data_IF_351899585732
#
_entry.id   IF_351899585732
#
_cell.length_a   1.000
_cell.length_b   1.000
_cell.length_c   1.000
_cell.angle_alpha   90.00
_cell.angle_beta   90.00
_cell.angle_gamma   90.00
#
_symmetry.space_group_name_H-M   'P 1'
#
loop_
_entity.id
_entity.type
_entity.pdbx_description
1 polymer ?
#
# COMPACT_ATOMS: atom_id res chain seq x y z
N UNK A 1 5.19 -11.95 -73.16
CA UNK A 1 5.37 -12.70 -72.05
C UNK A 1 6.58 -11.72 -71.63
N UNK A 2 6.38 -11.63 -69.63
CA UNK A 2 5.98 -11.95 -68.47
C UNK A 2 7.05 -13.38 -68.27
N UNK A 3 7.82 -13.34 -66.94
CA UNK A 3 8.18 -12.12 -66.29
C UNK A 3 9.60 -12.53 -65.20
N UNK A 4 9.85 -11.72 -64.41
CA UNK A 4 10.30 -10.51 -63.65
C UNK A 4 11.52 -10.06 -63.67
N UNK A 5 11.59 -8.83 -63.04
CA UNK A 5 12.70 -7.91 -63.01
C UNK A 5 12.56 -7.78 -61.97
N UNK A 6 13.46 -8.18 -60.69
CA UNK A 6 13.67 -8.28 -59.42
C UNK A 6 14.04 -6.62 -58.78
N UNK A 7 12.74 -5.93 -57.93
CA UNK A 7 13.30 -4.71 -58.08
C UNK A 7 13.58 -4.61 -56.44
N UNK A 8 15.01 -4.73 -55.39
CA UNK A 8 15.22 -3.99 -54.82
C UNK A 8 14.92 -2.79 -54.18
N UNK A 9 14.00 -3.01 -53.11
CA UNK A 9 13.49 -2.01 -52.02
C UNK A 9 14.13 -2.21 -51.48
N UNK A 10 14.91 -0.41 -51.73
CA UNK A 10 15.51 -0.44 -50.43
C UNK A 10 14.59 0.47 -49.24
N UNK A 11 14.05 -0.11 -48.79
CA UNK A 11 13.56 0.74 -47.75
C UNK A 11 14.08 1.69 -47.07
N UNK A 12 14.75 2.67 -47.23
CA UNK A 12 15.12 4.06 -46.75
C UNK A 12 14.39 4.57 -45.82
N UNK A 13 14.35 3.83 -45.15
CA UNK A 13 13.15 4.49 -43.98
C UNK A 13 13.76 5.40 -43.19
N UNK A 14 13.15 6.99 -43.73
CA UNK A 14 13.92 7.65 -43.31
C UNK A 14 13.17 8.09 -41.69
N UNK A 15 13.18 7.86 -40.68
CA UNK A 15 13.68 8.06 -39.40
C UNK A 15 13.76 9.41 -39.24
N UNK A 16 12.82 10.17 -39.61
CA UNK A 16 12.11 11.39 -38.88
C UNK A 16 12.45 11.50 -37.55
N UNK A 17 13.61 11.27 -36.95
CA UNK A 17 13.55 11.54 -35.63
C UNK A 17 13.63 12.76 -35.15
N UNK A 18 12.23 13.19 -35.10
CA UNK A 18 11.87 14.15 -34.74
C UNK A 18 12.15 14.09 -32.82
N UNK A 19 13.49 14.15 -32.32
CA UNK A 19 14.06 14.20 -31.10
C UNK A 19 13.48 15.74 -30.45
N UNK A 20 12.43 15.86 -30.33
CA UNK A 20 11.98 16.14 -29.64
C UNK A 20 12.64 15.77 -28.10
N UNK A 21 13.56 16.79 -28.27
CA UNK A 21 14.49 17.06 -26.99
C UNK A 21 13.66 18.07 -26.14
N UNK A 22 12.33 17.20 -25.53
CA UNK A 22 11.85 17.96 -24.55
C UNK A 22 12.57 17.69 -23.03
N UNK A 23 13.66 18.32 -22.98
CA UNK A 23 13.94 19.07 -21.92
C UNK A 23 13.19 19.72 -20.59
N UNK A 24 13.02 19.06 -19.83
CA UNK A 24 12.37 19.06 -18.48
C UNK A 24 12.28 20.53 -17.98
N UNK A 25 11.07 21.38 -18.09
CA UNK A 25 11.07 22.68 -17.55
C UNK A 25 11.66 23.39 -16.17
N UNK A 26 12.65 24.05 -16.05
CA UNK A 26 13.37 24.67 -14.96
C UNK A 26 12.50 24.87 -13.42
N UNK A 27 13.21 24.32 -12.91
CA UNK A 27 11.84 25.31 -11.45
C UNK A 27 11.49 26.22 -11.31
N UNK A 28 12.07 27.42 -12.24
CA UNK A 28 11.63 28.46 -12.35
C UNK A 28 10.48 28.96 -13.22
N UNK A 29 10.66 28.03 -14.49
CA UNK A 29 9.72 27.78 -15.50
C UNK A 29 8.71 26.85 -14.86
N UNK A 30 8.40 25.99 -14.48
CA UNK A 30 7.86 25.47 -13.29
C UNK A 30 6.49 26.40 -12.16
N UNK A 31 7.55 27.42 -11.61
CA UNK A 31 7.06 28.30 -10.52
C UNK A 31 6.11 29.57 -11.01
N UNK A 32 6.79 29.47 -12.48
CA UNK A 32 6.00 30.88 -13.31
C UNK A 32 4.71 30.03 -13.93
N UNK A 33 4.48 29.51 -14.23
CA UNK A 33 2.84 28.26 -14.45
C UNK A 33 2.60 27.22 -13.91
N UNK A 34 2.48 27.27 -12.66
CA UNK A 34 2.07 26.43 -11.58
C UNK A 34 0.52 25.75 -12.20
N UNK A 35 0.49 24.60 -12.40
CA UNK A 35 -1.04 23.56 -12.72
C UNK A 35 -2.19 23.59 -12.07
N UNK A 36 -1.69 24.19 -10.54
CA UNK A 36 -2.76 23.93 -9.26
C UNK A 36 -3.03 25.43 -8.79
N UNK A 37 -3.95 26.23 -9.07
CA UNK A 37 -4.24 27.20 -8.38
C UNK A 37 -5.49 27.30 -6.61
N UNK A 38 -5.38 27.27 -5.84
CA UNK A 38 -5.59 27.23 -4.43
C UNK A 38 -6.07 28.73 -3.68
N UNK A 39 -6.82 28.73 -3.63
CA UNK A 39 -7.39 30.01 -2.81
C UNK A 39 -8.01 29.40 -1.45
N UNK A 40 -7.70 30.24 -0.02
CA UNK A 40 -7.59 30.34 0.85
C UNK A 40 -8.12 31.09 1.69
N UNK A 41 -9.34 31.32 2.64
CA UNK A 41 -9.51 32.45 3.57
C UNK A 41 -8.67 31.77 5.11
N UNK A 42 -8.03 33.47 5.06
CA UNK A 42 -7.53 33.69 6.58
C UNK A 42 -8.13 33.05 7.91
N UNK A 43 -9.38 32.77 7.85
CA UNK A 43 -9.72 32.37 8.97
C UNK A 43 -10.46 30.88 9.10
N UNK A 44 -9.73 30.17 7.65
CA UNK A 44 -10.36 29.07 7.79
C UNK A 44 -9.11 27.75 7.98
N UNK A 45 -8.16 28.91 7.90
CA UNK A 45 -6.41 27.78 8.01
C UNK A 45 -6.79 27.63 9.91
N UNK A 46 -7.55 27.66 10.55
CA UNK A 46 -7.38 27.09 12.44
C UNK A 46 -6.00 27.54 12.78
N UNK A 47 -5.30 26.38 13.72
CA UNK A 47 -4.43 26.59 13.66
C UNK A 47 -3.70 25.71 12.78
N UNK A 48 -3.93 24.26 12.11
CA UNK A 48 -3.43 23.33 11.59
C UNK A 48 -4.54 23.04 9.93
N UNK A 49 -3.81 23.82 8.42
CA UNK A 49 -4.86 23.17 7.57
C UNK A 49 -4.56 21.78 7.24
N UNK A 50 -4.54 21.38 6.47
CA UNK A 50 -4.29 20.20 5.63
C UNK A 50 -4.90 20.09 4.07
N UNK A 51 -3.60 20.38 2.97
CA UNK A 51 -3.78 20.65 1.85
C UNK A 51 -3.64 19.02 1.13
N UNK A 52 -4.34 18.21 0.21
CA UNK A 52 -3.74 17.10 -0.25
C UNK A 52 -2.83 17.76 -1.87
N UNK A 53 -2.02 17.09 -1.82
CA UNK A 53 -1.17 17.62 -3.33
C UNK A 53 -0.64 16.14 -3.63
N UNK A 54 -0.53 16.26 -4.81
CA UNK A 54 0.15 14.98 -6.12
C UNK A 54 1.57 15.29 -5.99
N UNK A 55 2.11 14.22 -5.94
CA UNK A 55 3.39 14.03 -6.36
C UNK A 55 4.31 14.84 -7.51
N UNK A 56 4.98 15.66 -7.34
CA UNK A 56 5.93 16.70 -8.33
C UNK A 56 4.64 17.86 -9.21
N UNK A 57 3.74 17.65 -8.52
CA UNK A 57 2.02 18.92 -9.18
C UNK A 57 3.17 20.59 -8.68
N UNK A 58 2.53 21.47 -9.46
CA UNK A 58 3.05 22.70 -8.77
C UNK A 58 2.12 23.53 -8.62
N UNK A 59 1.52 24.00 -7.48
CA UNK A 59 0.77 24.75 -6.44
C UNK A 59 1.13 26.15 -6.51
N UNK A 60 0.08 26.81 -6.86
CA UNK A 60 0.14 27.99 -6.44
C UNK A 60 -0.83 28.52 -4.98
N UNK A 61 -0.93 28.47 -3.95
CA UNK A 61 -1.62 29.18 -2.92
C UNK A 61 -1.53 30.75 -2.54
N UNK A 62 -2.98 30.73 -2.85
CA UNK A 62 -3.56 32.78 -2.76
C UNK A 62 -4.47 32.95 -1.59
N UNK A 63 -3.81 33.45 -0.65
CA UNK A 63 -5.00 33.96 0.71
C UNK A 63 -5.60 35.19 0.46
N UNK A 64 -6.54 35.29 0.93
CA UNK A 64 -7.49 36.70 0.98
C UNK A 64 -7.08 37.58 1.74
N UNK A 65 -5.91 37.62 2.27
CA UNK A 65 -5.19 38.40 3.35
C UNK A 65 -3.72 38.70 3.28
N UNK A 66 -2.91 39.66 3.54
CA UNK A 66 -1.83 40.21 2.42
C UNK A 66 -1.31 39.00 3.70
N UNK A 67 -0.26 38.19 3.65
CA UNK A 67 0.88 37.83 4.15
C UNK A 67 2.18 38.83 4.35
N UNK A 68 2.63 38.68 5.74
CA UNK A 68 3.76 39.10 6.26
C UNK A 68 5.19 38.19 6.02
N UNK A 69 5.37 36.63 6.28
CA UNK A 69 6.09 35.71 6.37
C UNK A 69 5.74 34.30 5.01
N UNK A 70 6.38 33.62 4.25
CA UNK A 70 6.00 32.22 3.97
C UNK A 70 7.22 31.58 4.55
N UNK A 71 7.29 30.68 5.18
CA UNK A 71 8.30 29.40 5.63
C UNK A 71 8.57 27.94 5.64
N UNK A 72 9.14 27.38 4.17
CA UNK A 72 8.92 26.06 4.11
C UNK A 72 10.48 25.87 3.80
N UNK A 73 10.54 24.36 3.44
CA UNK A 73 11.89 23.68 2.56
C UNK A 73 11.87 23.82 1.15
N UNK A 74 10.37 23.72 1.36
CA UNK A 74 10.36 23.63 -0.43
C UNK A 74 10.90 24.46 -1.43
N UNK A 75 10.85 24.02 -2.47
CA UNK A 75 11.40 24.87 -4.03
C UNK A 75 10.33 25.45 -3.88
N UNK A 76 10.37 27.17 -4.15
CA UNK A 76 8.83 28.29 -4.13
C UNK A 76 9.37 29.36 -4.23
N UNK A 77 8.58 30.08 -4.86
CA UNK A 77 8.34 31.82 -5.02
C UNK A 77 7.24 32.15 -4.32
N UNK A 78 7.75 33.62 -3.95
CA UNK A 78 6.63 34.65 -3.63
C UNK A 78 6.14 35.04 -4.58
N UNK A 79 4.98 35.34 -5.11
CA UNK A 79 4.36 35.82 -6.43
C UNK A 79 3.86 36.91 -6.51
N UNK A 80 3.36 37.37 -5.09
CA UNK A 80 2.51 38.68 -4.56
C UNK A 80 3.04 38.87 -2.85
N UNK A 81 1.95 39.81 -2.58
CA UNK A 81 2.23 39.68 -1.25
C UNK A 81 1.03 39.13 -0.63
N UNK A 82 0.00 38.23 -1.24
CA UNK A 82 -0.60 37.08 -0.70
C UNK A 82 -0.79 36.09 -1.34
N UNK A 83 0.02 35.72 -2.18
CA UNK A 83 0.07 34.27 -3.36
C UNK A 83 1.85 33.77 -2.94
N UNK A 84 1.74 32.50 -2.69
CA UNK A 84 3.00 31.84 -2.91
C UNK A 84 3.14 30.11 -3.63
N UNK A 85 3.64 29.91 -4.62
CA UNK A 85 3.79 29.30 -5.53
C UNK A 85 5.04 28.08 -5.03
N UNK A 86 4.78 26.92 -5.01
CA UNK A 86 6.00 25.93 -4.66
C UNK A 86 6.06 24.45 -6.03
N UNK A 87 6.67 23.61 -6.07
CA UNK A 87 6.96 22.03 -6.49
C UNK A 87 6.28 21.39 -5.42
N UNK A 88 5.80 20.72 -5.65
CA UNK A 88 5.62 19.25 -4.67
C UNK A 88 6.29 18.25 -4.41
N UNK A 89 7.46 18.00 -3.39
CA UNK A 89 8.15 16.72 -3.42
C UNK A 89 7.56 15.81 -4.24
N UNK A 90 8.87 15.12 -4.75
CA UNK A 90 8.70 13.76 -5.59
C UNK A 90 8.09 12.48 -4.96
N UNK A 91 8.87 12.48 -3.26
CA UNK A 91 8.40 11.37 -2.50
C UNK A 91 7.29 11.64 -1.68
N UNK A 92 6.12 10.88 -1.48
CA UNK A 92 5.38 10.73 -0.88
C UNK A 92 5.45 11.23 0.52
N UNK A 93 5.09 11.79 1.65
CA UNK A 93 4.85 12.61 3.14
C UNK A 93 4.50 13.48 3.24
N UNK A 94 4.50 14.28 4.72
CA UNK A 94 3.91 15.40 4.92
C UNK A 94 5.42 16.54 4.76
N UNK A 95 4.60 17.23 4.26
CA UNK A 95 5.64 18.49 4.00
C UNK A 95 4.90 19.88 4.83
N UNK A 96 5.05 20.97 5.12
CA UNK A 96 4.82 22.13 6.05
C UNK A 96 5.19 23.64 5.25
N UNK A 97 4.28 24.37 5.08
CA UNK A 97 4.35 25.81 4.98
C UNK A 97 4.17 26.71 6.27
N UNK A 98 4.57 27.43 7.00
CA UNK A 98 4.14 28.66 7.85
C UNK A 98 4.00 29.63 7.51
N UNK A 99 3.22 30.04 7.81
CA UNK A 99 2.28 31.50 7.18
C UNK A 99 2.16 32.29 8.98
N UNK A 100 3.19 33.74 8.55
CA UNK A 100 2.98 34.65 9.38
C UNK A 100 1.75 36.27 8.61
N UNK A 101 0.95 36.51 9.48
CA UNK A 101 0.08 37.84 8.74
C UNK A 101 0.93 39.00 9.35
N UNK A 102 0.72 40.27 8.96
CA UNK A 102 1.02 41.71 9.38
C UNK A 102 0.74 42.06 10.63
N UNK A 103 -0.69 41.43 11.34
CA UNK A 103 -1.21 41.89 12.51
C UNK A 103 -1.19 40.76 13.61
N UNK A 104 -0.25 39.91 13.45
CA UNK A 104 0.02 38.68 14.58
C UNK A 104 1.37 38.09 14.42
N UNK A 105 2.11 37.72 15.37
CA UNK A 105 2.79 37.26 15.53
C UNK A 105 2.49 35.26 15.10
N UNK A 106 1.55 35.19 15.98
CA UNK A 106 1.44 33.60 15.34
C UNK A 106 1.15 32.72 13.76
N UNK A 107 2.15 31.88 13.87
CA UNK A 107 2.28 31.04 12.73
C UNK A 107 1.17 29.99 12.63
N UNK A 108 0.30 30.20 11.54
CA UNK A 108 -0.67 29.18 10.52
C UNK A 108 0.50 28.12 10.09
N UNK A 109 0.00 27.19 10.01
CA UNK A 109 0.77 26.00 9.46
C UNK A 109 -0.34 24.90 8.41
N UNK A 110 0.51 25.61 7.12
CA UNK A 110 -0.58 24.53 6.30
C UNK A 110 -0.08 23.00 6.10
N UNK A 111 -0.28 22.26 6.26
CA UNK A 111 0.53 20.62 6.01
C UNK A 111 -0.01 20.40 4.65
N UNK A 112 1.07 20.06 4.10
CA UNK A 112 1.13 19.04 2.35
C UNK A 112 0.58 17.99 2.89
N UNK A 113 -0.22 17.43 2.61
CA UNK A 113 -0.50 15.77 2.14
C UNK A 113 -0.30 15.24 1.05
N UNK A 114 1.38 14.86 0.45
CA UNK A 114 2.07 14.22 -0.92
C UNK A 114 1.77 12.90 -0.86
N UNK A 115 0.67 12.71 -1.69
CA UNK A 115 0.39 11.01 -2.25
C UNK A 115 -0.86 10.34 -1.14
N UNK A 116 -1.36 11.48 -0.50
CA UNK A 116 -2.40 10.88 0.68
C UNK A 116 -3.13 11.77 0.98
N UNK A 117 -4.29 10.65 1.68
CA UNK A 117 -6.11 11.58 1.69
C UNK A 117 -5.89 12.10 3.43
N UNK A 118 -6.03 13.17 3.44
CA UNK A 118 -6.63 13.37 5.26
C UNK A 118 -7.95 13.17 5.21
N UNK A 119 -8.33 12.51 6.30
CA UNK A 119 -9.63 11.53 6.45
C UNK A 119 -9.85 12.24 8.03
N UNK A 120 -10.79 12.65 8.71
CA UNK A 120 -11.42 12.70 10.01
C UNK A 120 -12.61 12.53 9.96
N UNK A 121 -12.44 11.46 10.40
CA UNK A 121 -13.78 10.49 10.87
C UNK A 121 -14.18 11.42 12.25
N UNK A 122 -16.04 11.46 11.95
CA UNK A 122 -16.41 11.84 13.06
C UNK A 122 -17.98 11.07 13.88
N UNK A 123 -17.31 10.00 14.29
CA UNK A 123 -18.92 8.65 14.24
C UNK A 123 -18.84 8.08 13.04
N UNK A 124 -18.04 7.68 12.23
CA UNK A 124 -18.50 7.49 10.88
C UNK A 124 -18.53 6.06 11.52
N UNK A 125 -19.83 5.59 10.87
CA UNK A 125 -19.82 4.37 10.60
C UNK A 125 -19.45 3.07 9.90
N UNK A 126 -19.09 2.10 10.17
CA UNK A 126 -18.32 0.99 9.23
C UNK A 126 -18.99 -0.42 9.60
N UNK A 127 -18.95 -1.08 8.53
CA UNK A 127 -20.05 -2.55 8.66
C UNK A 127 -18.80 -3.34 8.23
N UNK A 128 -19.07 -4.41 9.43
CA UNK A 128 -18.16 -5.28 9.99
C UNK A 128 -19.06 -6.56 9.68
N UNK A 129 -18.70 -7.53 9.79
CA UNK A 129 -19.30 -9.41 9.77
C UNK A 129 -19.60 -9.10 8.28
N UNK A 130 -20.03 -11.00 8.00
CA UNK A 130 -20.31 -11.47 6.97
C UNK A 130 -18.95 -11.71 5.28
N UNK A 131 -17.53 -11.50 6.80
CA UNK A 131 -16.60 -12.51 6.31
C UNK A 131 -16.89 -13.60 6.86
N UNK A 132 -16.64 -14.62 5.35
CA UNK A 132 -16.52 -15.85 5.64
C UNK A 132 -15.71 -16.59 6.47
N UNK A 133 -14.38 -16.37 6.09
CA UNK A 133 -13.41 -16.04 6.99
C UNK A 133 -12.83 -15.69 8.48
N UNK A 134 -14.22 -14.83 8.98
CA UNK A 134 -14.00 -14.43 10.71
C UNK A 134 -14.75 -15.36 11.39
N UNK A 135 -13.69 -16.02 12.61
CA UNK A 135 -13.91 -16.96 13.15
C UNK A 135 -15.51 -16.85 14.10
N UNK A 136 -15.95 -15.98 14.51
CA UNK A 136 -16.77 -15.53 15.98
C UNK A 136 -17.40 -14.60 15.99
N UNK A 137 -17.89 -14.02 14.44
CA UNK A 137 -19.25 -13.80 14.36
C UNK A 137 -20.19 -13.67 12.93
N UNK A 138 -20.91 -14.55 12.74
CA UNK A 138 -21.53 -13.63 11.36
C UNK A 138 -22.88 -12.84 11.53
N UNK A 139 -23.07 -12.41 12.34
CA UNK A 139 -23.72 -11.09 12.79
C UNK A 139 -23.07 -10.10 12.30
N UNK A 140 -23.58 -9.49 11.39
CA UNK A 140 -23.77 -7.86 11.05
C UNK A 140 -23.75 -7.02 12.15
N UNK A 141 -22.08 -6.31 12.19
CA UNK A 141 -21.86 -5.33 13.39
C UNK A 141 -21.62 -3.88 12.27
N UNK A 142 -22.26 -3.04 12.80
CA UNK A 142 -21.71 -1.63 12.79
C UNK A 142 -20.99 -0.89 14.10
N UNK A 143 -19.48 -0.80 13.61
CA UNK A 143 -18.79 0.41 14.57
C UNK A 143 -18.53 1.59 14.19
N UNK A 144 -18.82 2.59 15.21
CA UNK A 144 -18.34 4.30 14.86
C UNK A 144 -16.64 3.94 15.03
N UNK A 145 -16.44 5.13 14.51
CA UNK A 145 -15.00 5.37 14.69
C UNK A 145 -14.95 6.74 14.68
N UNK A 146 -14.02 7.69 15.45
CA UNK A 146 -13.74 8.69 15.48
C UNK A 146 -12.42 8.89 15.76
N UNK A 147 -11.72 9.82 14.30
CA UNK A 147 -10.40 9.93 14.90
C UNK A 147 -9.58 10.31 13.35
N UNK A 148 -8.57 10.64 13.03
CA UNK A 148 -8.28 11.79 12.03
C UNK A 148 -7.18 10.57 11.34
N UNK A 149 -6.96 10.32 10.21
CA UNK A 149 -5.57 9.81 9.62
C UNK A 149 -5.43 10.59 8.69
N UNK A 150 -4.15 10.22 8.29
CA UNK A 150 -3.10 10.14 7.00
C UNK A 150 -3.34 8.80 6.23
N UNK A 151 -3.27 8.51 5.18
CA UNK A 151 -3.75 7.17 4.25
C UNK A 151 -3.30 7.63 2.68
N UNK A 152 -2.28 6.65 2.33
CA UNK A 152 -1.71 6.43 1.07
C UNK A 152 -3.05 6.39 0.05
N UNK A 153 -2.80 7.43 -0.84
CA UNK A 153 -4.26 7.29 -1.94
C UNK A 153 -4.32 6.44 -3.16
N UNK A 154 -2.75 6.06 -3.16
CA UNK A 154 -1.93 4.47 -3.62
C UNK A 154 -1.44 3.74 -3.47
N UNK A 155 -1.83 2.56 -3.52
CA UNK A 155 -0.29 1.39 -3.36
C UNK A 155 0.61 2.08 -3.05
N UNK A 156 1.61 1.70 -2.33
CA UNK A 156 3.18 2.34 -2.82
C UNK A 156 4.01 2.21 -3.85
N UNK A 157 4.26 2.85 -4.36
CA UNK A 157 5.39 2.48 -6.13
C UNK A 157 6.58 2.11 -5.95
N UNK A 158 7.04 1.49 -7.04
CA UNK A 158 8.40 0.70 -7.36
C UNK A 158 9.33 1.78 -6.86
N UNK A 159 9.21 3.09 -7.64
CA UNK A 159 10.27 4.14 -7.40
C UNK A 159 10.41 4.72 -5.85
N UNK A 160 9.53 4.45 -5.66
CA UNK A 160 9.50 5.32 -3.82
C UNK A 160 9.99 3.97 -2.82
N UNK A 161 9.96 2.73 -3.27
CA UNK A 161 10.51 1.87 -2.28
C UNK A 161 12.73 1.99 -2.83
N UNK A 162 12.30 1.98 -4.39
CA UNK A 162 13.50 2.08 -4.95
C UNK A 162 14.47 3.19 -4.71
N UNK A 163 14.26 4.57 -4.17
CA UNK A 163 14.16 5.55 -3.70
C UNK A 163 14.91 5.30 -2.01
N UNK A 164 13.56 5.21 -1.27
CA UNK A 164 13.58 5.54 -0.13
C UNK A 164 14.55 4.10 0.67
N UNK A 165 14.69 3.43 -0.16
CA UNK A 165 15.75 2.18 0.62
C UNK A 165 16.62 1.79 -0.53
N UNK A 166 17.27 2.51 -1.04
CA UNK A 166 18.16 2.74 -2.44
C UNK A 166 19.51 2.48 -1.78
N UNK A 167 20.03 2.50 -0.75
CA UNK A 167 21.18 1.85 0.29
C UNK A 167 20.89 0.61 0.81
N UNK A 168 19.78 -0.07 0.67
CA UNK A 168 19.63 -1.53 1.09
C UNK A 168 19.65 -2.31 -0.12
N UNK A 169 19.29 -2.16 -1.47
CA UNK A 169 19.08 -2.83 -2.08
C UNK A 169 20.63 -3.20 -3.31
N UNK A 170 20.53 -4.44 -3.30
CA UNK A 170 21.71 -4.46 -3.97
C UNK A 170 21.49 -4.09 -5.23
N UNK A 171 23.19 -4.18 -5.93
CA UNK A 171 23.37 -4.18 -7.06
C UNK A 171 23.86 -5.53 -7.56
N UNK A 172 24.06 -6.03 -6.80
CA UNK A 172 24.68 -8.17 -7.35
C UNK A 172 23.89 -8.74 -5.97
N UNK A 173 22.70 -8.61 -6.70
CA UNK A 173 21.94 -10.09 -6.01
C UNK A 173 22.88 -11.69 -5.86
N UNK A 174 22.33 -12.39 -5.07
CA UNK A 174 22.42 -13.63 -4.89
C UNK A 174 21.20 -14.70 -5.49
N UNK A 175 21.01 -15.46 -5.07
CA UNK A 175 19.99 -16.42 -5.97
C UNK A 175 19.01 -16.48 -5.27
N UNK A 176 18.53 -14.96 -4.30
CA UNK A 176 16.86 -14.91 -3.85
C UNK A 176 16.06 -14.18 -5.09
N UNK A 177 15.05 -14.50 -5.94
CA UNK A 177 14.10 -13.86 -6.50
C UNK A 177 13.73 -12.38 -6.32
N UNK A 178 13.70 -12.29 -4.82
CA UNK A 178 13.28 -10.64 -4.25
C UNK A 178 14.76 -9.77 -4.57
N UNK A 179 15.89 -10.65 -4.57
CA UNK A 179 17.12 -9.24 -4.88
C UNK A 179 17.46 -9.23 -5.74
N UNK A 180 17.26 -10.65 -6.93
CA UNK A 180 17.22 -9.89 -8.41
C UNK A 180 16.45 -9.11 -8.84
N UNK A 181 14.90 -9.68 -8.49
CA UNK A 181 14.10 -8.15 -9.22
C UNK A 181 13.88 -6.62 -8.61
N UNK A 182 14.55 -6.30 -7.74
CA UNK A 182 14.72 -5.24 -6.87
C UNK A 182 16.03 -4.52 -7.45
N UNK A 183 17.04 -5.63 -7.77
CA UNK A 183 18.43 -5.06 -8.44
C UNK A 183 18.17 -4.49 -9.74
N UNK A 184 17.23 -5.03 -10.35
CA UNK A 184 16.95 -5.06 -11.62
C UNK A 184 16.38 -3.68 -12.25
N UNK A 185 15.22 -3.61 -10.59
CA UNK A 185 15.06 -2.14 -10.82
C UNK A 185 15.67 -0.85 -10.44
N UNK A 186 16.48 -0.97 -9.32
CA UNK A 186 17.61 -0.47 -8.91
C UNK A 186 18.55 0.19 -10.04
N UNK A 187 19.08 -1.27 -11.07
CA UNK A 187 19.73 -0.73 -12.31
C UNK A 187 18.76 -0.39 -13.40
N UNK A 188 17.41 -0.14 -13.64
CA UNK A 188 16.85 1.00 -14.63
C UNK A 188 16.30 2.13 -13.96
N UNK A 189 16.96 2.39 -12.75
CA UNK A 189 16.70 3.79 -12.04
C UNK A 189 17.70 4.26 -11.75
N UNK A 190 17.82 5.85 -11.39
CA UNK A 190 18.69 6.77 -11.02
C UNK A 190 18.49 7.21 -9.44
N UNK A 191 19.53 7.74 -8.94
CA UNK A 191 19.07 7.98 -7.21
C UNK A 191 18.86 9.34 -7.77
N UNK A 192 17.83 9.41 -6.66
CA UNK A 192 17.29 11.29 -6.55
C UNK A 192 16.41 11.61 -7.38
N UNK A 193 16.14 10.19 -8.39
CA UNK A 193 15.12 10.62 -9.61
C UNK A 193 13.97 11.06 -9.27
N UNK A 194 12.97 11.59 -10.31
CA UNK A 194 11.75 11.97 -9.93
C UNK A 194 11.30 10.65 -10.40
N UNK A 195 10.22 10.24 -9.03
CA UNK A 195 8.75 9.17 -8.93
C UNK A 195 7.66 9.64 -9.42
N UNK A 196 7.13 9.31 -10.28
CA UNK A 196 6.24 9.63 -11.13
C UNK A 196 4.90 9.45 -9.84
N UNK A 197 3.73 10.54 -9.91
CA UNK A 197 2.47 10.01 -9.44
C UNK A 197 1.71 8.86 -9.57
N UNK A 198 1.58 8.37 -10.20
CA UNK A 198 1.05 7.21 -11.13
C UNK A 198 2.51 6.35 -11.72
N UNK A 199 3.53 5.93 -10.95
CA UNK A 199 4.51 5.20 -11.22
C UNK A 199 3.81 3.45 -10.86
N UNK A 200 4.32 2.65 -10.98
CA UNK A 200 3.74 0.94 -11.54
C UNK A 200 3.91 0.90 -9.70
N UNK A 201 2.98 0.20 -9.15
CA UNK A 201 2.43 -0.28 -7.98
C UNK A 201 3.47 -1.21 -7.28
N UNK A 202 4.13 -0.76 -6.15
CA UNK A 202 5.12 -2.00 -5.80
C UNK A 202 4.92 -3.39 -5.76
N UNK A 203 5.02 -4.62 -5.73
CA UNK A 203 5.16 -5.84 -5.79
C UNK A 203 6.77 -6.29 -5.10
N UNK A 204 6.63 -7.46 -4.69
CA UNK A 204 7.59 -8.80 -4.46
C UNK A 204 8.00 -8.02 -3.05
N UNK A 205 7.09 -7.48 -2.31
CA UNK A 205 7.36 -7.01 -0.79
C UNK A 205 6.74 -7.85 0.02
N UNK A 206 7.69 -8.11 1.13
CA UNK A 206 7.55 -9.33 2.15
C UNK A 206 6.74 -8.68 3.12
N UNK A 207 5.78 -8.87 4.18
CA UNK A 207 5.85 -8.67 5.81
C UNK A 207 6.94 -7.53 5.98
N UNK A 208 7.75 -7.97 6.23
CA UNK A 208 9.35 -7.23 7.15
C UNK A 208 9.62 -5.95 6.09
N UNK A 209 9.78 -6.56 4.74
CA UNK A 209 10.12 -5.14 3.58
C UNK A 209 8.93 -4.34 4.20
N UNK A 210 7.91 -4.36 4.36
CA UNK A 210 6.68 -2.88 4.19
C UNK A 210 6.97 -2.28 5.52
N UNK A 211 7.09 -2.94 6.31
CA UNK A 211 7.43 -3.08 8.15
C UNK A 211 8.72 -2.09 8.20
N UNK A 212 9.67 -2.08 7.07
CA UNK A 212 10.97 -1.18 7.01
C UNK A 212 10.73 -0.31 6.82
N UNK A 213 10.06 -0.39 5.42
CA UNK A 213 9.87 0.60 4.90
C UNK A 213 9.10 1.69 5.38
N UNK A 214 8.28 1.20 6.24
CA UNK A 214 7.31 2.41 6.78
C UNK A 214 7.74 3.20 8.07
N UNK A 215 8.76 1.90 8.93
CA UNK A 215 10.34 3.10 9.34
C UNK A 215 10.73 3.82 8.83
N UNK A 216 11.36 3.09 7.67
CA UNK A 216 12.10 4.35 6.70
C UNK A 216 11.57 5.78 6.63
N UNK A 217 10.75 5.94 6.28
CA UNK A 217 9.16 6.82 5.92
C UNK A 217 9.22 7.66 7.21
N UNK A 218 8.82 7.10 8.25
CA UNK A 218 8.58 7.42 9.86
C UNK A 218 10.44 8.75 9.88
N UNK A 219 11.20 8.03 9.89
CA UNK A 219 12.47 8.25 10.00
C UNK A 219 12.92 9.58 9.40
N UNK A 220 12.98 9.71 8.13
CA UNK A 220 12.57 10.80 7.04
C UNK A 220 11.77 11.54 7.38
N UNK A 221 10.78 11.76 7.90
CA UNK A 221 9.75 12.90 8.74
C UNK A 221 10.07 13.05 9.45
N UNK A 222 11.28 12.74 10.45
CA UNK A 222 11.77 12.93 11.82
C UNK A 222 10.33 12.44 12.09
N UNK A 223 9.48 11.23 12.35
CA UNK A 223 8.64 10.83 13.14
C UNK A 223 10.00 9.30 13.90
N UNK A 224 8.60 8.92 15.03
CA UNK A 224 8.97 7.81 15.74
C UNK A 224 8.18 6.59 15.24
N UNK A 225 9.33 5.66 14.67
CA UNK A 225 9.04 4.34 14.08
C UNK A 225 8.19 3.85 14.86
N UNK A 226 7.40 3.19 14.21
CA UNK A 226 6.35 2.18 14.44
C UNK A 226 6.89 0.80 14.85
N UNK A 227 7.25 0.31 13.97
CA UNK A 227 8.07 -1.29 14.45
C UNK A 227 9.19 -1.20 15.10
N UNK A 228 9.29 -2.04 16.35
CA UNK A 228 10.68 -1.98 17.35
C UNK A 228 10.71 -3.65 16.41
N UNK A 229 11.72 -4.41 15.71
CA UNK A 229 12.43 -4.97 15.44
C UNK A 229 13.76 -5.86 16.20
N UNK A 230 13.33 -7.23 16.89
CA UNK A 230 14.75 -7.94 17.86
C UNK A 230 14.68 -9.52 17.49
N UNK A 231 15.92 -9.49 17.66
CA UNK A 231 16.16 -11.13 17.90
C UNK A 231 15.84 -11.86 18.15
N UNK A 232 15.31 -13.01 17.61
CA UNK A 232 14.20 -14.30 18.66
C UNK A 232 15.14 -15.08 18.86
N UNK A 233 14.54 -15.27 20.46
CA UNK A 233 15.34 -16.92 20.59
C UNK A 233 14.48 -18.25 20.15
N UNK A 234 13.21 -18.14 19.37
CA UNK A 234 13.29 -19.74 18.78
C UNK A 234 13.65 -19.84 17.58
N UNK A 235 14.63 -20.18 17.47
CA UNK A 235 15.58 -20.36 16.04
C UNK A 235 14.60 -22.11 15.63
N UNK A 236 13.93 -22.57 16.17
CA UNK A 236 13.62 -23.65 15.47
C UNK A 236 11.58 -23.64 15.05
N UNK A 237 11.73 -22.45 13.77
CA UNK A 237 10.63 -22.02 13.23
C UNK A 237 10.82 -23.03 11.97
N UNK A 238 9.81 -23.64 11.52
CA UNK A 238 9.89 -25.24 10.35
C UNK A 238 9.20 -24.49 9.45
N UNK A 239 10.57 -24.26 8.08
CA UNK A 239 9.84 -23.71 7.25
C UNK A 239 9.45 -25.49 6.32
N UNK A 240 8.26 -24.90 5.94
CA UNK A 240 7.89 -26.05 5.45
C UNK A 240 8.75 -25.67 3.65
N UNK A 241 9.07 -26.05 2.92
CA UNK A 241 9.30 -26.06 1.84
C UNK A 241 8.04 -27.38 1.57
N UNK A 242 7.70 -26.78 0.50
CA UNK A 242 6.40 -27.72 -0.12
C UNK A 242 7.73 -29.23 -0.78
N UNK A 243 6.77 -30.20 -0.62
CA UNK A 243 7.28 -31.84 -0.85
C UNK A 243 7.36 -31.85 -1.71
N UNK A 244 8.41 -32.22 -2.60
CA UNK A 244 8.94 -32.15 -3.67
C UNK A 244 8.07 -33.21 -5.36
N UNK A 245 7.32 -32.82 -5.09
CA UNK A 245 6.53 -33.95 -6.10
C UNK A 245 5.92 -33.72 -7.59
N UNK A 246 6.65 -34.45 -8.21
CA UNK A 246 6.26 -34.04 -10.00
C UNK A 246 5.95 -32.76 -10.45
N UNK A 247 6.12 -31.37 -9.77
CA UNK A 247 6.34 -30.36 -10.93
C UNK A 247 7.80 -30.10 -11.18
N UNK A 248 7.81 -29.64 -12.59
CA UNK A 248 9.32 -29.39 -13.24
C UNK A 248 9.62 -28.03 -12.85
N UNK A 249 10.56 -27.83 -11.73
CA UNK A 249 10.51 -26.52 -11.32
C UNK A 249 11.65 -25.44 -12.71
N UNK A 250 11.55 -25.76 -14.20
CA UNK A 250 12.17 -25.07 -14.95
C UNK A 250 10.71 -24.29 -15.61
N UNK A 251 9.25 -24.68 -15.04
CA UNK A 251 8.22 -24.33 -15.89
C UNK A 251 7.17 -23.26 -15.08
N UNK A 252 7.32 -23.21 -13.89
CA UNK A 252 6.38 -22.72 -13.00
C UNK A 252 6.76 -21.55 -11.87
N UNK A 253 6.46 -20.89 -12.13
CA UNK A 253 6.49 -19.64 -10.90
C UNK A 253 6.63 -19.84 -9.66
N UNK A 254 7.94 -19.37 -8.98
CA UNK A 254 8.34 -19.43 -7.62
C UNK A 254 7.21 -18.79 -6.47
N UNK A 255 6.26 -19.04 -6.57
CA UNK A 255 5.03 -18.36 -5.07
C UNK A 255 5.82 -19.41 -4.15
N UNK A 256 5.52 -20.40 -3.61
CA UNK A 256 4.94 -21.13 -2.61
C UNK A 256 6.49 -21.89 -2.18
N UNK A 257 6.91 -20.26 -1.23
CA UNK A 257 7.74 -21.02 0.10
C UNK A 257 6.83 -21.21 1.39
N UNK A 258 6.34 -21.79 1.78
CA UNK A 258 5.57 -21.95 3.51
C UNK A 258 6.61 -21.75 4.65
N UNK A 259 6.03 -21.46 5.84
CA UNK A 259 6.65 -21.36 7.08
C UNK A 259 5.03 -21.62 7.88
N UNK A 260 5.31 -22.17 8.72
CA UNK A 260 5.03 -22.30 10.11
C UNK A 260 4.41 -21.95 11.20
N UNK A 261 4.02 -21.19 11.98
CA UNK A 261 4.10 -20.16 13.23
C UNK A 261 3.17 -20.64 13.79
N UNK A 262 3.69 -21.36 15.16
CA UNK A 262 2.68 -22.16 16.08
C UNK A 262 3.17 -20.85 17.63
N UNK A 263 2.49 -20.09 17.03
CA UNK A 263 2.32 -18.81 18.44
C UNK A 263 1.76 -19.16 19.55
N UNK A 264 0.77 -20.38 19.71
CA UNK A 264 -0.38 -20.77 20.18
C UNK A 264 0.86 -21.13 21.14
N UNK A 265 1.20 -22.37 20.43
CA UNK A 265 2.27 -23.50 21.62
C UNK A 265 3.23 -22.92 21.96
N UNK A 266 3.96 -22.30 21.59
CA UNK A 266 5.28 -21.79 22.02
C UNK A 266 5.26 -20.62 22.88
N UNK A 267 4.08 -19.35 22.51
CA UNK A 267 4.00 -18.97 23.61
C UNK A 267 3.00 -19.00 25.28
N UNK A 268 2.08 -20.37 24.69
CA UNK A 268 1.33 -20.46 25.78
C UNK A 268 0.35 -19.98 25.80
N UNK A 269 -0.17 -18.53 25.53
CA UNK A 269 -0.92 -17.60 25.20
C UNK A 269 -2.58 -18.24 24.69
N UNK A 270 -3.47 -18.04 25.19
CA UNK A 270 -4.95 -17.93 25.18
C UNK A 270 -5.63 -16.78 24.27
N UNK A 271 -4.73 -15.93 24.04
CA UNK A 271 -5.23 -14.52 23.17
C UNK A 271 -4.42 -14.74 22.28
N UNK A 272 -4.37 -12.91 21.26
CA UNK A 272 -3.75 -13.40 20.41
C UNK A 272 -2.38 -12.30 20.24
N UNK A 273 -1.56 -12.49 19.09
CA UNK A 273 -0.53 -11.10 19.33
C UNK A 273 -0.77 -9.65 19.67
N UNK A 274 -0.96 -9.50 20.71
CA UNK A 274 -0.92 -8.16 21.65
C UNK A 274 0.14 -7.12 21.04
N UNK A 275 0.10 -6.74 19.64
CA UNK A 275 1.15 -6.02 18.90
C UNK A 275 2.47 -6.66 19.07
N UNK A 276 2.76 -8.26 18.82
CA UNK A 276 4.26 -8.55 18.69
C UNK A 276 4.01 -9.48 18.15
N UNK A 277 5.03 -9.69 16.81
CA UNK A 277 4.66 -10.95 15.56
C UNK A 277 6.20 -11.29 15.45
N UNK A 278 6.35 -12.40 15.41
CA UNK A 278 7.14 -13.63 14.86
C UNK A 278 7.09 -13.74 13.41
N UNK A 279 8.05 -13.08 12.83
CA UNK A 279 7.78 -13.31 11.12
C UNK A 279 9.18 -13.42 10.31
N UNK A 280 9.09 -14.08 9.41
CA UNK A 280 10.33 -14.26 8.37
C UNK A 280 11.11 -13.04 7.72
N UNK A 281 12.26 -12.90 8.54
CA UNK A 281 12.89 -11.89 8.03
C UNK A 281 13.65 -11.57 6.48
N UNK A 282 12.56 -11.74 5.88
CA UNK A 282 13.12 -11.69 4.61
C UNK A 282 12.80 -10.34 4.11
N UNK A 283 14.17 -9.86 3.60
CA UNK A 283 14.72 -8.36 2.95
C UNK A 283 15.51 -8.61 2.06
N UNK A 284 16.33 -7.45 1.79
CA UNK A 284 17.58 -7.51 0.68
C UNK A 284 18.83 -7.90 1.30
N UNK A 285 18.70 -8.87 2.48
CA UNK A 285 19.74 -9.21 3.33
C UNK A 285 20.09 -10.58 3.55
N UNK A 286 20.82 -10.94 3.63
CA UNK A 286 21.28 -12.49 4.45
C UNK A 286 21.17 -12.32 5.96
N UNK A 287 20.07 -12.81 6.87
CA UNK A 287 20.12 -12.87 7.98
C UNK A 287 20.61 -14.36 8.93
N UNK A 288 21.19 -13.66 9.72
CA UNK A 288 21.77 -14.67 10.50
C UNK A 288 20.61 -16.20 11.49
N UNK A 289 19.59 -14.96 11.62
CA UNK A 289 18.20 -15.63 12.05
C UNK A 289 17.63 -15.36 11.13
N UNK A 290 16.34 -16.46 10.44
CA UNK A 290 15.38 -16.30 9.49
C UNK A 290 14.61 -15.80 9.32
N UNK A 291 13.93 -15.44 11.00
CA UNK A 291 12.87 -14.86 11.17
C UNK A 291 13.32 -13.73 12.45
N UNK A 292 12.31 -13.02 12.93
CA UNK A 292 12.81 -11.81 13.88
C UNK A 292 10.89 -11.19 14.95
N UNK A 293 11.60 -10.91 15.75
CA UNK A 293 10.23 -10.30 16.20
C UNK A 293 10.33 -9.09 16.42
N UNK A 294 9.17 -9.00 15.79
CA UNK A 294 8.43 -7.52 16.18
C UNK A 294 7.78 -7.11 17.32
N UNK A 295 7.68 -5.84 17.39
CA UNK A 295 6.84 -5.36 18.31
C UNK A 295 6.47 -3.76 18.17
N UNK A 296 5.43 -3.67 18.88
CA UNK A 296 4.84 -1.99 18.17
C UNK A 296 5.68 -1.36 19.06
N UNK A 297 5.51 0.28 18.67
CA UNK A 297 5.69 1.08 19.57
C UNK A 297 4.43 2.01 19.75
N UNK A 298 3.53 2.14 20.76
CA UNK A 298 1.83 2.33 20.91
C UNK A 298 2.10 3.95 20.83
N UNK A 299 3.89 4.77 21.12
CA UNK A 299 3.62 6.12 21.23
C UNK A 299 4.03 6.84 20.02
N UNK A 300 4.56 5.77 19.30
CA UNK A 300 4.76 6.12 17.39
C UNK A 300 3.74 6.85 17.14
N UNK A 301 4.14 8.09 16.01
CA UNK A 301 3.59 8.97 15.72
C UNK A 301 3.45 8.87 14.50
N UNK A 302 4.40 7.81 13.68
CA UNK A 302 5.09 7.32 12.24
C UNK A 302 3.84 6.65 11.69
N UNK A 303 4.21 6.13 10.48
CA UNK A 303 3.62 5.55 9.29
C UNK A 303 4.10 3.85 9.80
N UNK A 304 2.71 3.53 9.19
CA UNK A 304 2.01 1.89 9.85
C UNK A 304 1.52 0.88 8.17
N UNK A 305 1.35 -0.04 8.73
CA UNK A 305 0.22 -0.66 7.90
C UNK A 305 -1.17 -1.03 8.41
N UNK A 306 -1.97 -0.66 8.03
CA UNK A 306 -3.54 -0.70 8.46
C UNK A 306 -3.47 -1.61 9.30
N UNK A 307 -4.72 -1.57 10.27
CA UNK A 307 -4.99 -3.27 10.98
C UNK A 307 -6.20 -3.51 9.81
N UNK A 308 -6.65 -4.88 10.10
CA UNK A 308 -8.04 -5.29 9.44
C UNK A 308 -9.19 -4.25 9.67
N UNK A 309 -9.34 -3.85 10.74
CA UNK A 309 -10.49 -3.12 10.57
C UNK A 309 -10.58 -1.65 10.07
N UNK A 310 -9.28 -1.20 10.10
CA UNK A 310 -8.83 0.17 9.40
C UNK A 310 -9.08 -0.50 8.08
N UNK A 311 -8.63 -1.25 7.41
CA UNK A 311 -8.30 -1.52 5.65
C UNK A 311 -9.72 -1.71 5.36
N UNK A 312 -10.65 -2.76 5.89
CA UNK A 312 -11.97 -2.69 6.06
C UNK A 312 -12.91 -1.43 5.73
N UNK A 313 -12.75 -0.64 6.19
CA UNK A 313 -12.89 1.04 6.50
C UNK A 313 -12.79 1.62 5.58
N UNK A 314 -11.37 1.46 5.12
CA UNK A 314 -11.02 2.83 4.18
C UNK A 314 -11.37 1.82 2.79
N UNK A 315 -11.52 0.47 2.70
CA UNK A 315 -11.12 -0.28 1.23
C UNK A 315 -13.08 -0.05 0.88
N UNK A 316 -13.93 -0.09 1.58
CA UNK A 316 -15.45 0.57 2.44
C UNK A 316 -15.65 1.50 1.47
N UNK A 317 -14.82 2.82 1.67
CA UNK A 317 -15.08 4.29 0.82
C UNK A 317 -16.57 5.04 1.65
N UNK A 318 -17.22 4.54 2.80
CA UNK A 318 -18.51 4.86 2.97
C UNK A 318 -19.56 3.81 2.77
N UNK A 319 -18.81 3.03 1.64
CA UNK A 319 -20.25 1.85 1.29
C UNK A 319 -20.67 0.83 2.13
N UNK A 320 -21.77 0.98 2.94
CA UNK A 320 -22.27 0.56 4.16
C UNK A 320 -23.45 -0.75 3.67
N UNK A 321 -23.36 -1.11 2.76
CA UNK A 321 -24.74 -2.53 1.75
C UNK A 321 -23.72 -3.20 1.02
N UNK A 322 -23.24 -2.72 0.00
CA UNK A 322 -22.24 -3.57 -0.89
C UNK A 322 -21.00 -4.34 -0.58
N UNK A 323 -20.90 -5.77 -0.76
CA UNK A 323 -19.38 -6.11 -0.85
C UNK A 323 -18.35 -5.68 -2.20
N UNK A 324 -18.83 -5.60 -2.72
CA UNK A 324 -17.97 -4.71 -3.85
C UNK A 324 -18.38 -3.48 -4.78
N UNK A 325 -17.22 -2.49 -4.37
CA UNK A 325 -17.98 -0.65 -5.35
C UNK A 325 -18.58 -1.49 -7.01
N UNK A 326 -18.98 -2.68 -7.76
CA UNK A 326 -19.65 -3.27 -8.70
C UNK A 326 -20.79 -3.90 -8.11
N UNK A 327 -21.23 -3.68 -7.04
CA UNK A 327 -22.56 -4.40 -6.14
C UNK A 327 -22.78 -5.74 -6.35
N UNK A 328 -22.85 -6.65 -6.94
CA UNK A 328 -22.97 -8.07 -7.49
C UNK A 328 -21.90 -8.63 -8.48
N UNK A 329 -22.44 -10.24 -8.32
CA UNK A 329 -21.49 -11.23 -8.97
C UNK A 329 -22.31 -11.08 -10.53
N UNK A 330 -23.79 -10.76 -11.13
CA UNK A 330 -24.17 -10.69 -12.20
C UNK A 330 -23.49 -9.48 -12.97
N UNK A 331 -22.86 -8.54 -12.19
CA UNK A 331 -22.26 -6.81 -12.84
C UNK A 331 -21.40 -7.45 -14.21
N UNK A 332 -21.06 -6.47 -15.42
CA UNK A 332 -20.43 -7.18 -16.23
C UNK A 332 -18.33 -6.76 -16.13
N UNK A 333 -17.82 -7.15 -16.40
CA UNK A 333 -16.09 -6.75 -16.29
C UNK A 333 -15.92 -5.63 -16.98
N UNK A 334 -17.02 -4.95 -17.50
CA UNK A 334 -16.92 -3.47 -17.87
C UNK A 334 -16.91 -2.37 -16.99
N UNK A 335 -17.80 -2.67 -15.65
CA UNK A 335 -18.15 -2.13 -14.57
C UNK A 335 -17.01 -2.18 -13.13
N UNK A 336 -16.59 -3.45 -13.52
CA UNK A 336 -15.54 -3.72 -12.43
C UNK A 336 -14.07 -3.13 -12.79
N UNK A 337 -13.74 -3.22 -13.73
CA UNK A 337 -12.75 -2.13 -14.67
C UNK A 337 -12.69 -0.71 -14.86
N UNK A 338 -14.03 -0.11 -14.12
CA UNK A 338 -14.19 1.46 -13.35
C UNK A 338 -13.07 1.66 -12.18
N UNK A 339 -12.79 0.62 -11.68
CA UNK A 339 -12.91 0.76 -9.88
C UNK A 339 -11.67 -0.55 -10.17
N UNK A 340 -11.33 -1.64 -10.45
CA UNK A 340 -10.16 -2.65 -9.95
C UNK A 340 -9.75 -3.01 -11.19
N UNK A 341 -8.32 -3.00 -11.13
CA UNK A 341 -7.92 -3.55 -12.58
C UNK A 341 -7.74 -5.30 -12.20
N UNK A 342 -7.88 -5.64 -13.22
CA UNK A 342 -7.76 -7.51 -13.32
C UNK A 342 -7.37 -7.60 -14.56
N UNK A 343 -6.27 -8.62 -15.03
CA UNK A 343 -5.33 -8.73 -16.25
C UNK A 343 -5.74 -10.14 -15.94
N UNK A 344 -5.91 -10.68 -17.74
CA UNK A 344 -5.12 -12.05 -17.96
C UNK A 344 -3.97 -12.28 -17.85
N UNK A 345 -3.69 -13.62 -17.47
CA UNK A 345 -2.61 -14.19 -16.79
C UNK A 345 -1.56 -14.00 -18.47
N UNK A 346 -0.35 -13.27 -18.22
CA UNK A 346 0.74 -13.01 -18.96
C UNK A 346 1.98 -13.12 -18.38
N UNK A 347 3.35 -13.88 -18.90
CA UNK A 347 4.89 -14.25 -18.37
C UNK A 347 5.25 -13.38 -17.39
N UNK A 348 4.80 -12.23 -17.07
CA UNK A 348 6.03 -11.13 -16.39
C UNK A 348 4.98 -10.59 -15.01
N UNK A 349 5.85 -10.30 -13.96
CA UNK A 349 5.54 -10.14 -12.95
C UNK A 349 5.52 -8.74 -12.41
N UNK A 350 5.72 -7.85 -14.00
CA UNK A 350 5.18 -6.37 -13.88
C UNK A 350 3.82 -6.19 -13.63
N UNK A 351 3.83 -5.06 -12.54
CA UNK A 351 2.63 -4.27 -11.86
C UNK A 351 2.42 -3.02 -13.10
N UNK A 352 1.01 -2.86 -13.46
CA UNK A 352 0.69 -1.50 -13.39
C UNK A 352 0.62 -0.09 -13.24
N UNK A 353 0.46 1.15 -13.40
CA UNK A 353 0.64 2.28 -12.55
C UNK A 353 -0.64 2.77 -12.00
N UNK A 354 -0.41 2.82 -11.40
CA UNK A 354 -1.69 3.05 -9.86
C UNK A 354 -2.05 4.66 -10.27
N UNK A 355 -3.39 5.01 -9.84
CA UNK A 355 -4.53 6.02 -9.82
C UNK A 355 -5.45 6.36 -11.17
N UNK A 356 -4.88 4.82 -11.85
CA UNK A 356 -5.95 4.90 -13.52
C UNK A 356 -7.06 4.62 -13.42
N UNK A 357 -8.16 4.23 -12.14
CA UNK A 357 -9.16 3.93 -12.55
C UNK A 357 -9.86 5.11 -11.21
N UNK A 358 -11.17 4.66 -11.35
CA UNK A 358 -12.02 5.61 -10.02
C UNK A 358 -11.24 5.00 -8.44
N UNK A 359 -11.96 6.59 -7.98
CA UNK A 359 -11.38 6.13 -6.66
C UNK A 359 -12.43 5.54 -5.45
N UNK A 360 -12.93 4.75 -4.39
CA UNK A 360 -13.72 4.95 -3.63
C UNK A 360 -14.36 6.33 -2.66
N UNK A 361 -15.20 6.33 -1.90
CA UNK A 361 -15.97 7.36 -1.40
C UNK A 361 -14.92 8.02 -0.34
N UNK A 362 -13.86 7.60 0.00
CA UNK A 362 -12.73 8.73 0.65
C UNK A 362 -11.86 8.93 -0.19
N UNK A 363 -11.95 8.63 -1.81
CA UNK A 363 -10.65 9.33 -2.69
C UNK A 363 -9.41 8.25 -2.57
N UNK A 364 -9.86 7.14 -2.06
CA UNK A 364 -8.69 6.11 -2.16
C UNK A 364 -8.87 4.95 -3.68
N UNK A 365 -7.41 5.18 -4.16
CA UNK A 365 -7.63 3.97 -5.58
C UNK A 365 -7.10 3.09 -5.16
N UNK A 366 -7.62 1.76 -6.27
CA UNK A 366 -6.51 0.48 -6.73
C UNK A 366 -6.32 -0.53 -5.03
N UNK A 367 -7.48 0.31 -3.86
CA UNK A 367 -7.87 -1.19 -2.91
C UNK A 367 -8.30 -2.14 -2.99
N UNK A 368 -8.80 -2.46 -4.42
CA UNK A 368 -9.14 -3.59 -5.21
C UNK A 368 -8.67 -4.15 -6.20
N UNK A 369 -7.82 -4.84 -6.70
CA UNK A 369 -6.75 -4.78 -7.98
C UNK A 369 -5.50 -4.26 -7.87
N UNK A 370 -4.79 -4.93 -8.82
CA UNK A 370 -3.39 -4.33 -9.05
C UNK A 370 -2.86 -5.01 -8.29
N UNK A 371 -2.29 -4.90 -6.90
CA UNK A 371 -1.23 -5.39 -6.04
C UNK A 371 -2.23 -6.04 -4.79
N UNK A 372 -1.95 -6.89 -3.90
CA UNK A 372 -2.00 -7.37 -3.00
C UNK A 372 -1.77 -6.75 -1.62
N UNK A 373 -2.64 -6.02 -0.82
CA UNK A 373 -2.14 -5.50 0.28
C UNK A 373 -1.84 -5.78 1.57
N UNK A 374 -0.62 -5.97 2.00
CA UNK A 374 -0.60 -6.18 3.45
C UNK A 374 -1.09 -5.38 4.53
N UNK A 375 -1.85 -6.24 5.67
CA UNK A 375 -2.87 -5.95 6.09
C UNK A 375 -2.60 -6.62 7.96
N UNK A 376 -2.46 -5.75 8.71
CA UNK A 376 -2.22 -6.53 10.38
C UNK A 376 -3.63 -6.82 10.12
N UNK A 377 -3.20 -8.43 11.51
CA UNK A 377 -4.20 -8.92 12.39
C UNK A 377 -4.36 -8.34 13.51
N UNK A 378 -5.13 -8.39 14.21
CA UNK A 378 -5.18 -8.23 16.06
C UNK A 378 -6.32 -9.79 16.97
N UNK A 379 -6.32 -9.20 17.98
CA UNK A 379 -6.72 -10.68 18.88
C UNK A 379 -8.65 -10.80 18.58
N UNK A 380 -9.18 -9.59 17.92
CA UNK A 380 -10.71 -10.02 17.75
C UNK A 380 -11.00 -10.27 16.39
N UNK A 381 -9.84 -9.80 15.18
CA UNK A 381 -9.37 -10.21 13.80
C UNK A 381 -9.63 -11.79 13.89
N UNK A 382 -9.23 -12.66 14.83
CA UNK A 382 -8.30 -13.78 14.89
C UNK A 382 -9.09 -15.14 14.59
N UNK A 383 -8.48 -15.52 13.27
CA UNK A 383 -9.73 -16.50 12.70
C UNK A 383 -8.69 -18.06 14.42
N UNK A 384 -9.43 -18.33 15.07
CA UNK A 384 -9.47 -19.30 16.09
C UNK A 384 -9.85 -20.22 15.31
N UNK A 385 -9.25 -21.49 15.14
CA UNK A 385 -9.60 -22.89 14.15
C UNK A 385 -10.47 -23.08 15.20
N UNK A 386 -11.54 -23.20 15.09
CA UNK A 386 -12.82 -24.01 15.78
C UNK A 386 -13.01 -24.90 16.10
N UNK A 387 -12.18 -25.99 16.94
CA UNK A 387 -13.09 -27.19 17.14
C UNK A 387 -13.71 -28.20 17.01
N UNK A 388 -15.11 -27.25 17.05
CA UNK A 388 -16.43 -27.43 16.83
C UNK A 388 -17.20 -27.15 15.83
N UNK A 389 -16.36 -26.53 14.84
CA UNK A 389 -17.00 -26.20 12.98
C UNK A 389 -16.47 -26.95 11.93
N UNK A 390 -16.60 -28.44 12.13
CA UNK A 390 -16.80 -29.14 11.30
C UNK A 390 -18.17 -29.19 11.01
N UNK A 391 -18.63 -28.25 10.00
CA UNK A 391 -19.75 -28.30 9.58
C UNK A 391 -19.56 -27.63 8.03
N UNK A 392 -19.40 -28.62 6.97
CA UNK A 392 -19.43 -28.74 5.76
C UNK A 392 -20.92 -29.62 4.82
N UNK A 393 -21.46 -29.12 3.87
CA UNK A 393 -21.31 -28.23 3.23
C UNK A 393 -22.91 -27.53 3.19
N UNK A 394 -23.07 -26.67 2.18
CA UNK A 394 -23.89 -25.77 2.18
C UNK A 394 -24.42 -25.09 0.51
N UNK A 395 -25.91 -24.34 0.14
CA UNK A 395 -26.61 -24.69 1.39
C UNK A 395 -27.38 -25.84 1.70
N UNK A 396 -27.46 -26.38 2.31
CA UNK A 396 -26.92 -27.73 2.90
C UNK A 396 -26.26 -28.61 2.12
N UNK A 397 -25.82 -28.60 0.67
CA UNK A 397 -24.72 -29.46 0.32
C UNK A 397 -23.81 -28.94 -0.24
N UNK A 398 -22.80 -28.09 -0.98
CA UNK A 398 -21.86 -27.64 -1.76
C UNK A 398 -21.52 -26.18 -2.14
N UNK A 399 -20.44 -25.51 -1.34
CA UNK A 399 -19.47 -25.72 -0.52
C UNK A 399 -18.36 -26.57 -0.15
N UNK A 400 -17.23 -26.42 0.04
CA UNK A 400 -15.67 -27.28 0.08
C UNK A 400 -15.39 -27.64 1.54
N UNK A 401 -14.92 -28.50 1.87
CA UNK A 401 -13.64 -28.93 2.76
C UNK A 401 -12.44 -28.75 2.08
N UNK A 402 -11.64 -27.28 2.64
CA UNK A 402 -10.15 -27.47 3.03
C UNK A 402 -10.09 -28.48 3.57
N UNK A 403 -9.35 -29.31 2.76
CA UNK A 403 -8.36 -31.10 2.90
C UNK A 403 -7.69 -31.01 4.06
N UNK A 404 -7.86 -31.98 4.49
CA UNK A 404 -6.20 -32.33 5.26
C UNK A 404 -4.95 -32.24 4.53
N UNK A 405 -4.06 -30.94 4.52
CA UNK A 405 -3.51 -30.50 3.37
C UNK A 405 -3.53 -29.02 2.91
N UNK A 406 -4.93 -29.24 1.79
CA UNK A 406 -5.17 -28.01 1.38
C UNK A 406 -5.43 -26.65 2.10
N UNK A 407 -5.72 -26.31 3.71
CA UNK A 407 -6.58 -25.28 4.31
C UNK A 407 -5.25 -24.67 4.22
N UNK A 408 -5.32 -23.22 4.07
CA UNK A 408 -4.14 -22.02 4.60
C UNK A 408 -3.77 -21.72 5.85
N UNK A 409 -2.47 -22.32 5.75
CA UNK A 409 -1.68 -22.89 6.79
C UNK A 409 -2.11 -22.34 8.37
N UNK A 410 -2.60 -20.98 8.06
CA UNK A 410 -3.09 -20.18 9.61
C UNK A 410 -4.31 -20.32 9.63
N UNK A 411 -4.89 -21.24 8.88
CA UNK A 411 -6.17 -22.07 9.55
C UNK A 411 -6.01 -23.21 10.23
N UNK A 412 -5.45 -23.97 10.62
CA UNK A 412 -4.94 -25.16 10.88
C UNK A 412 -4.80 -24.66 12.56
N UNK A 413 -4.90 -26.06 13.31
CA UNK A 413 -5.48 -25.78 15.13
C UNK A 413 -3.96 -25.76 15.95
N UNK A 414 -3.95 -24.26 16.08
CA UNK A 414 -2.71 -23.85 16.79
C UNK A 414 -1.64 -22.94 15.72
N UNK A 415 -1.87 -22.71 14.50
CA UNK A 415 -1.14 -21.79 14.03
C UNK A 415 -1.72 -20.31 14.13
N UNK A 416 -0.57 -19.49 13.83
CA UNK A 416 -1.00 -18.06 14.17
C UNK A 416 0.07 -17.27 12.96
N UNK A 417 -1.24 -16.24 12.39
CA UNK A 417 0.07 -15.42 11.09
C UNK A 417 -0.52 -14.21 11.67
N UNK A 418 0.26 -13.30 11.65
CA UNK A 418 0.65 -11.29 12.14
C UNK A 418 -0.13 -10.87 10.97
N UNK A 419 -0.76 -10.80 9.77
CA UNK A 419 -1.18 -10.05 8.92
C UNK A 419 -2.20 -11.05 7.86
N UNK A 420 -2.73 -10.40 6.72
CA UNK A 420 -3.33 -11.09 5.59
C UNK A 420 -3.35 -10.17 4.64
N UNK A 421 -2.83 -10.48 3.47
CA UNK A 421 -3.24 -9.82 1.39
C UNK A 421 -5.25 -9.55 1.52
N UNK A 422 -4.64 -8.71 1.64
CA UNK A 422 -6.53 -8.27 1.06
C UNK A 422 -6.37 -7.53 -0.32
N UNK A 423 -7.27 -6.81 -0.81
CA UNK A 423 -7.56 -6.41 -2.50
C UNK A 423 -7.37 -7.43 -3.64
N UNK A 424 -7.16 -8.04 -3.53
CA UNK A 424 -6.52 -9.20 -4.61
C UNK A 424 -5.82 -8.29 -5.60
N UNK A 425 -4.81 -9.41 -6.39
CA UNK A 425 -3.88 -8.51 -6.98
C UNK A 425 -4.30 -9.03 -8.92
N UNK A 426 -3.43 -8.34 -9.75
CA UNK A 426 -4.05 -8.15 -11.27
C UNK A 426 -4.75 -9.49 -11.61
N UNK A 427 -4.21 -11.02 -11.00
CA UNK A 427 -4.03 -11.83 -11.96
C UNK A 427 -5.03 -13.04 -10.92
N UNK A 428 -6.18 -12.48 -10.17
CA UNK A 428 -7.24 -12.95 -9.83
C UNK A 428 -7.81 -12.69 -10.20
N UNK A 429 -9.07 -14.34 -10.10
CA UNK A 429 -10.30 -13.72 -11.04
C UNK A 429 -11.09 -13.07 -9.99
N UNK A 430 -11.97 -11.86 -10.31
CA UNK A 430 -12.64 -10.95 -10.57
C UNK A 430 -13.47 -11.28 -9.38
N UNK A 431 -14.32 -11.78 -9.81
CA UNK A 431 -15.74 -12.62 -9.43
C UNK A 431 -15.53 -13.29 -7.65
N UNK A 432 -14.20 -13.71 -7.11
CA UNK A 432 -13.67 -14.32 -5.79
C UNK A 432 -13.31 -12.39 -5.06
N UNK A 433 -12.96 -11.83 -5.98
CA UNK A 433 -12.36 -10.47 -4.92
C UNK A 433 -13.72 -9.55 -4.81
N UNK A 434 -13.75 -9.31 -3.17
CA UNK A 434 -14.58 -8.12 -2.23
C UNK A 434 -14.22 -7.59 -1.37
N UNK A 435 -14.85 -7.40 -0.62
CA UNK A 435 -14.19 -6.43 0.39
C UNK A 435 -13.55 -7.10 1.64
N UNK A 436 -14.25 -8.78 1.74
CA UNK A 436 -13.66 -9.77 2.80
C UNK A 436 -13.00 -10.78 2.15
N UNK A 437 -12.11 -10.61 1.01
CA UNK A 437 -11.48 -11.54 0.70
C UNK A 437 -10.16 -11.29 1.08
N UNK A 438 -9.75 -12.23 1.40
CA UNK A 438 -8.25 -12.59 1.94
C UNK A 438 -7.64 -13.31 0.76
N UNK A 439 -6.00 -13.36 0.38
CA UNK A 439 -5.29 -14.30 -0.33
C UNK A 439 -5.30 -15.49 -0.25
N UNK A 440 -5.17 -16.36 -1.24
CA UNK A 440 -5.24 -17.83 -0.99
C UNK A 440 -3.45 -17.60 -1.12
N UNK A 441 -2.64 -16.81 -1.30
CA UNK A 441 -1.21 -16.86 -2.09
C UNK A 441 -0.73 -15.80 -0.29
N UNK A 442 0.32 -17.54 0.15
CA UNK A 442 0.81 -17.46 1.54
C UNK A 442 1.16 -16.65 2.27
N UNK A 443 1.82 -15.70 3.12
CA UNK A 443 2.43 -15.07 3.87
C UNK A 443 4.15 -15.03 3.82
N UNK A 444 4.46 -15.89 2.98
CA UNK A 444 5.78 -16.29 2.84
C UNK A 444 6.42 -16.46 1.92
N UNK A 445 5.65 -16.07 0.57
CA UNK A 445 5.91 -15.94 -0.68
C UNK A 445 5.29 -14.93 -1.32
N UNK A 446 6.85 -13.48 -1.82
CA UNK A 446 6.96 -12.73 -3.07
C UNK A 446 5.64 -12.18 -3.28
N UNK A 447 4.42 -12.15 -3.37
CA UNK A 447 3.47 -11.40 -4.10
C UNK A 447 2.94 -10.19 -3.20
N UNK A 448 2.40 -10.18 -2.21
CA UNK A 448 2.17 -8.73 -1.70
C UNK A 448 2.68 -7.30 -2.30
N UNK A 449 2.11 -6.33 -2.58
CA UNK A 449 2.41 -4.79 -1.82
C UNK A 449 1.36 -4.46 -1.06
N UNK A 450 1.84 -3.11 -0.90
CA UNK A 450 0.99 -2.77 0.58
C UNK A 450 0.55 -0.90 0.52
N UNK A 451 -0.29 -0.35 1.47
CA UNK A 451 -0.47 1.15 1.55
C UNK A 451 -0.56 1.04 3.03
N UNK A 452 0.35 2.38 3.53
CA UNK A 452 0.69 3.07 4.79
C UNK A 452 -0.72 3.53 5.00
N UNK A 453 -1.17 3.73 6.25
CA UNK A 453 -1.60 4.67 6.95
C UNK A 453 -0.81 5.28 8.03
N UNK A 454 -1.35 6.70 9.03
CA UNK A 454 -0.74 7.20 10.08
C UNK A 454 -2.10 7.99 10.77
N UNK A 455 -2.16 7.47 12.12
CA UNK A 455 -3.05 8.06 13.16
C UNK A 455 -2.50 9.41 13.53
N UNK A 456 -3.02 10.67 13.38
CA UNK A 456 -2.92 11.80 13.65
C UNK A 456 -2.91 12.17 15.38
N UNK A 457 -2.17 12.61 15.75
CA UNK A 457 -1.98 12.55 17.20
C UNK A 457 -2.72 11.30 18.37
N UNK A 458 -2.41 10.21 17.43
CA UNK A 458 -2.97 8.67 18.00
C UNK A 458 -4.80 8.76 18.74
N UNK A 459 -5.61 9.70 17.84
CA UNK A 459 -6.58 10.09 18.43
C UNK A 459 -7.89 9.61 18.65
N UNK A 460 -7.48 8.28 17.38
CA UNK A 460 -8.67 7.42 17.02
C UNK A 460 -9.42 6.34 17.73
N UNK A 461 -10.14 6.35 18.01
CA UNK A 461 -11.47 5.41 19.24
C UNK A 461 -12.74 4.83 18.17
N UNK A 462 -12.35 3.31 18.66
CA UNK A 462 -12.96 2.68 17.29
C UNK A 462 -14.48 2.03 18.56
N UNK A 463 -15.68 1.91 18.34
CA UNK A 463 -16.87 1.42 19.57
C UNK A 463 -17.97 0.55 18.85
N UNK A 464 -18.52 -0.50 19.35
CA UNK A 464 -18.91 -1.22 19.24
C UNK A 464 -20.51 -0.44 20.02
#
# INVERSE_FOLDING_TARGET
>A
MVNVLKITISVLCMLLCMACSDKEPSAEELLNNPQRNVVLNRDSLGAEYWLEVEKNETVQICLDSRVREWKTSLTSKIVNDSCFAFIVPTLIGVNSIHVKFPDSDSAYKINLAVGMKYLDFKNEEILYGKDLYQAFDKDEKIVSVTGTYLVDEYPVTNCEITQLMWDEIPLNPKDHQIEKEWSERKKSSMRNEKCDAHDSAANMISLYMAMKYANARSIREGLKPYYKFSATKYRNIKIIEPESGEYDDSIINPRYQYVAIHYRDYTKQRKGPRHQYVIMSYDFSNHKEKAILVSIDSTSDGYRLPYYDEWMMLARGGEKKAMTPWCNNSTKIKDVTKYARFAKYKEHVKTEPVGQLLPNGYGLYDVLGLVEEHVLLEDHNWLRPNSYIMINPGGPERAEICRPGDCPYCLKEGENCPSCLKGGGLFHDWKRINYSYRSEDRYTGYSGGFRLIRNIGNNAKWKL
#
